data_IF_496827361514
#
_entry.id   IF_496827361514
#
_cell.length_a   1.000
_cell.length_b   1.000
_cell.length_c   1.000
_cell.angle_alpha   90.00
_cell.angle_beta   90.00
_cell.angle_gamma   90.00
#
_symmetry.space_group_name_H-M   'P 1'
#
loop_
_entity.id
_entity.type
_entity.pdbx_description
1 polymer ?
#
# COMPACT_ATOMS: atom_id res chain seq x y z
N UNK A 1 -61.00 22.09 6.71
CA UNK A 1 -60.53 21.44 7.59
C UNK A 1 -59.11 20.89 6.35
N UNK A 2 -58.18 21.12 6.52
CA UNK A 2 -56.89 20.40 5.63
C UNK A 2 -56.67 19.30 5.29
N UNK A 3 -56.97 18.74 4.01
CA UNK A 3 -57.11 17.42 3.84
C UNK A 3 -56.08 16.73 4.54
N UNK A 4 -56.22 15.80 5.68
CA UNK A 4 -55.10 15.43 6.35
C UNK A 4 -54.09 13.87 4.62
N UNK A 5 -54.50 13.27 4.91
CA UNK A 5 -54.07 12.77 3.34
C UNK A 5 -52.74 13.24 2.69
N UNK A 6 -53.40 14.42 2.46
CA UNK A 6 -52.50 15.22 1.60
C UNK A 6 -51.45 15.72 2.95
N UNK A 7 -51.38 16.22 3.70
CA UNK A 7 -50.38 16.45 4.80
C UNK A 7 -49.15 14.99 5.13
N UNK A 8 -50.34 14.21 5.08
CA UNK A 8 -49.22 12.56 4.91
C UNK A 8 -48.50 12.15 4.20
N UNK A 9 -48.71 12.56 3.46
CA UNK A 9 -48.22 12.36 2.08
C UNK A 9 -46.88 13.20 1.93
N UNK A 10 -46.86 14.25 1.98
CA UNK A 10 -45.93 15.42 1.70
C UNK A 10 -45.21 14.67 2.78
N UNK A 11 -45.15 14.66 3.81
CA UNK A 11 -44.35 14.35 5.18
C UNK A 11 -43.46 12.86 5.07
N UNK A 12 -44.07 12.36 3.91
CA UNK A 12 -43.56 10.71 3.83
C UNK A 12 -42.61 10.90 2.53
N UNK A 13 -42.94 11.57 1.50
CA UNK A 13 -42.05 11.85 0.62
C UNK A 13 -40.49 12.57 0.37
N UNK A 14 -41.27 13.83 2.00
CA UNK A 14 -39.60 14.98 2.30
C UNK A 14 -38.80 13.87 3.21
N UNK A 15 -39.59 12.52 3.70
CA UNK A 15 -38.21 11.96 4.82
C UNK A 15 -37.55 11.33 3.46
N UNK A 16 -38.76 10.63 2.52
CA UNK A 16 -37.54 9.90 1.49
C UNK A 16 -36.44 10.60 0.95
N UNK A 17 -36.88 11.88 0.42
CA UNK A 17 -36.13 12.98 0.39
C UNK A 17 -34.79 13.23 0.58
N UNK A 18 -35.37 13.34 2.37
CA UNK A 18 -34.29 13.47 3.29
C UNK A 18 -33.09 12.25 2.90
N UNK A 19 -33.73 10.95 3.49
CA UNK A 19 -32.22 9.61 3.23
C UNK A 19 -31.97 9.87 2.22
N UNK A 20 -32.67 10.15 0.76
CA UNK A 20 -31.61 10.06 -0.48
C UNK A 20 -30.50 10.99 -0.49
N UNK A 21 -30.82 11.72 0.03
CA UNK A 21 -30.03 12.82 0.19
C UNK A 21 -28.58 12.48 1.13
N UNK A 22 -29.05 12.23 2.39
CA UNK A 22 -27.94 11.85 3.52
C UNK A 22 -27.31 10.53 2.59
N UNK A 23 -27.61 9.49 1.63
CA UNK A 23 -27.17 8.46 1.49
C UNK A 23 -26.49 8.97 0.10
N UNK A 24 -26.58 9.76 -0.60
CA UNK A 24 -25.68 10.59 -1.56
C UNK A 24 -24.40 11.28 -1.04
N UNK A 25 -24.68 12.04 0.19
CA UNK A 25 -23.75 12.78 0.66
C UNK A 25 -23.02 11.98 1.43
N UNK A 26 -23.19 10.77 1.92
CA UNK A 26 -22.20 9.76 2.67
C UNK A 26 -21.28 8.82 1.61
N UNK A 27 -22.17 8.77 0.37
CA UNK A 27 -21.29 7.84 -0.70
C UNK A 27 -20.38 9.11 -1.44
N UNK A 28 -21.09 10.33 -1.55
CA UNK A 28 -20.00 11.36 -2.02
C UNK A 28 -18.28 10.74 -1.42
N UNK A 29 -18.60 11.11 0.28
CA UNK A 29 -17.60 10.98 1.28
C UNK A 29 -16.80 9.60 1.28
N UNK A 30 -17.63 8.75 1.08
CA UNK A 30 -17.05 7.18 1.15
C UNK A 30 -15.97 7.66 -0.30
N UNK A 31 -16.52 8.06 -1.42
CA UNK A 31 -15.72 8.28 -2.49
C UNK A 31 -14.66 8.79 -3.16
N UNK A 32 -14.70 9.65 -2.07
CA UNK A 32 -13.55 10.97 -1.77
C UNK A 32 -12.56 10.65 -0.73
N UNK A 33 -13.15 9.55 0.23
CA UNK A 33 -12.03 8.90 0.81
C UNK A 33 -11.57 8.13 0.20
N UNK A 34 -11.67 6.97 -0.55
CA UNK A 34 -11.76 6.24 -1.43
C UNK A 34 -10.43 6.63 -2.37
N UNK A 35 -10.80 7.93 -3.20
CA UNK A 35 -9.66 8.81 -3.88
C UNK A 35 -8.76 8.99 -3.32
N UNK A 36 -8.82 9.78 -2.06
CA UNK A 36 -8.03 10.40 -1.51
C UNK A 36 -6.66 9.38 -0.68
N UNK A 37 -7.26 8.06 -0.79
CA UNK A 37 -6.01 7.24 -0.40
C UNK A 37 -4.47 7.33 -1.19
N UNK A 38 -4.05 8.17 -1.24
CA UNK A 38 -2.77 8.51 -1.51
C UNK A 38 -2.45 7.14 -2.64
N UNK A 39 -1.81 7.08 -3.84
CA UNK A 39 -1.58 5.84 -4.80
C UNK A 39 -0.15 6.28 -3.74
N UNK A 40 0.47 5.28 -2.89
CA UNK A 40 1.34 4.98 -2.80
C UNK A 40 2.11 4.55 -3.88
N UNK A 41 3.62 4.51 -3.97
CA UNK A 41 4.69 3.82 -5.24
C UNK A 41 5.82 3.41 -4.08
N UNK A 42 6.18 2.42 -4.48
CA UNK A 42 7.41 1.98 -4.21
C UNK A 42 8.47 2.06 -5.94
N UNK A 43 9.34 3.27 -4.97
CA UNK A 43 10.79 3.54 -6.38
C UNK A 43 11.77 3.27 -6.02
N UNK A 44 12.20 2.03 -6.94
CA UNK A 44 13.29 1.41 -6.47
C UNK A 44 14.44 2.13 -7.25
N UNK A 45 15.58 2.09 -6.03
CA UNK A 45 16.47 3.00 -6.10
C UNK A 45 17.94 2.54 -6.72
N UNK A 46 18.69 2.57 -7.72
CA UNK A 46 19.52 2.06 -8.09
C UNK A 46 21.04 2.40 -7.04
N UNK A 47 22.50 1.97 -7.18
CA UNK A 47 23.64 1.72 -6.79
C UNK A 47 24.01 3.31 -6.47
N UNK A 48 23.68 4.60 -7.55
CA UNK A 48 24.12 5.70 -7.86
C UNK A 48 22.77 6.59 -6.99
N UNK A 49 21.77 6.32 -6.44
CA UNK A 49 20.30 6.87 -6.01
C UNK A 49 19.36 6.99 -6.96
N UNK A 50 19.49 6.73 -8.36
CA UNK A 50 18.25 7.38 -9.20
C UNK A 50 17.42 5.94 -9.37
N UNK A 51 16.46 6.81 -9.57
CA UNK A 51 15.10 5.68 -10.00
C UNK A 51 15.28 4.70 -10.78
N UNK A 52 15.32 3.50 -10.93
CA UNK A 52 15.25 2.97 -12.24
C UNK A 52 14.14 1.66 -12.52
N UNK A 53 13.02 1.76 -11.54
CA UNK A 53 11.82 1.22 -11.72
C UNK A 53 10.82 2.23 -10.11
N UNK A 54 9.74 2.14 -10.95
CA UNK A 54 8.50 2.02 -9.84
C UNK A 54 7.01 1.03 -9.80
N UNK A 55 6.78 1.07 -8.70
CA UNK A 55 5.57 0.02 -8.74
C UNK A 55 4.30 0.78 -8.08
N UNK A 56 3.28 0.76 -9.11
CA UNK A 56 2.13 1.33 -7.87
C UNK A 56 1.89 0.60 -6.62
N UNK A 57 1.69 1.38 -5.49
CA UNK A 57 0.73 0.15 -4.44
C UNK A 57 -0.94 0.57 -4.16
N UNK A 58 -0.73 -0.15 -5.47
CA UNK A 58 -2.95 0.08 -5.35
C UNK A 58 -3.33 -0.75 -4.33
N UNK A 59 -4.53 -1.36 -5.66
CA UNK A 59 -5.84 -2.57 -5.27
C UNK A 59 -5.07 -3.95 -4.70
N UNK A 60 -3.42 -4.77 -5.12
CA UNK A 60 -3.04 -5.46 -4.84
C UNK A 60 -3.13 -5.59 -3.38
N UNK A 61 -2.93 -7.36 -3.37
CA UNK A 61 -2.48 -7.75 -1.60
C UNK A 61 -1.77 -8.07 -0.90
N UNK A 62 -0.80 -8.14 -2.43
CA UNK A 62 0.81 -8.20 -1.65
C UNK A 62 1.08 -8.13 -3.59
N UNK A 63 3.13 -7.50 -3.10
CA UNK A 63 3.86 -7.71 -4.20
C UNK A 63 4.88 -8.08 -3.33
N UNK A 64 5.45 -9.37 -4.14
CA UNK A 64 6.62 -10.09 -3.53
C UNK A 64 7.83 -9.28 -4.64
N UNK A 65 9.00 -9.61 -3.19
CA UNK A 65 10.44 -8.88 -4.07
C UNK A 65 11.52 -9.69 -3.59
N UNK A 66 12.55 -10.13 -4.64
CA UNK A 66 12.99 -11.03 -5.00
C UNK A 66 13.89 -11.26 -6.22
N UNK A 67 14.14 -12.69 -6.83
CA UNK A 67 14.78 -12.94 -8.00
C UNK A 67 13.59 -13.60 -8.78
N UNK A 68 12.85 -12.88 -10.03
CA UNK A 68 12.74 -14.03 -10.47
C UNK A 68 12.85 -15.02 -10.99
N UNK A 69 12.44 -16.52 -10.73
CA UNK A 69 12.83 -18.08 -10.95
C UNK A 69 11.67 -18.58 -11.82
N UNK A 70 12.10 -19.43 -12.74
CA UNK A 70 10.66 -19.93 -13.35
C UNK A 70 9.73 -20.62 -12.52
N UNK A 71 9.75 -20.89 -11.15
CA UNK A 71 9.04 -21.51 -10.30
C UNK A 71 8.49 -20.43 -9.79
N UNK A 72 8.82 -19.22 -9.47
CA UNK A 72 8.86 -18.44 -8.96
C UNK A 72 8.90 -16.89 -9.66
N UNK A 73 7.77 -16.43 -10.00
CA UNK A 73 7.60 -14.58 -10.91
C UNK A 73 7.11 -14.02 -9.09
N UNK A 74 7.95 -12.98 -9.07
CA UNK A 74 8.14 -11.67 -7.95
C UNK A 74 7.89 -10.62 -8.97
N UNK A 75 6.80 -9.69 -7.95
CA UNK A 75 6.60 -8.24 -8.54
C UNK A 75 7.66 -7.33 -8.96
N UNK A 76 8.82 -7.93 -7.96
CA UNK A 76 10.14 -6.32 -7.73
C UNK A 76 11.20 -7.35 -8.16
N UNK A 77 11.63 -7.18 -9.12
CA UNK A 77 12.34 -8.09 -9.50
C UNK A 77 13.93 -7.79 -9.57
N UNK A 78 14.89 -8.11 -8.94
CA UNK A 78 16.09 -7.78 -8.44
C UNK A 78 17.16 -8.61 -9.11
N UNK A 79 16.69 -9.74 -10.24
CA UNK A 79 17.90 -10.53 -11.01
C UNK A 79 18.67 -9.56 -11.80
N UNK A 80 18.63 -8.55 -12.01
CA UNK A 80 19.79 -7.62 -13.03
C UNK A 80 20.44 -6.89 -11.42
N UNK A 81 20.11 -7.06 -10.24
CA UNK A 81 21.22 -6.07 -9.92
C UNK A 81 22.67 -6.41 -9.36
N UNK A 82 23.35 -5.49 -8.93
CA UNK A 82 25.00 -5.85 -8.95
C UNK A 82 24.86 -6.43 -7.44
N UNK A 83 24.09 -6.47 -6.51
CA UNK A 83 23.82 -7.14 -5.25
C UNK A 83 22.95 -8.54 -5.56
N UNK A 84 22.35 -9.26 -6.68
CA UNK A 84 22.00 -10.10 -6.98
C UNK A 84 21.50 -11.71 -5.79
N UNK A 85 23.46 -11.51 -5.82
CA UNK A 85 23.86 -12.91 -5.20
C UNK A 85 23.70 -12.38 -3.41
N UNK A 86 23.32 -11.47 -3.26
CA UNK A 86 22.59 -11.10 -1.80
C UNK A 86 21.42 -11.29 -1.59
N UNK A 87 20.66 -11.28 -2.93
CA UNK A 87 18.90 -11.43 -2.98
C UNK A 87 18.60 -12.79 -3.09
N UNK A 88 17.23 -13.50 -2.01
CA UNK A 88 16.83 -14.52 -2.23
C UNK A 88 15.66 -14.48 -3.29
N UNK A 89 15.03 -15.45 -3.87
CA UNK A 89 14.17 -15.92 -4.48
C UNK A 89 12.80 -15.06 -4.14
N UNK A 90 12.63 -15.23 -2.92
CA UNK A 90 11.79 -15.01 -1.95
C UNK A 90 11.96 -14.22 -0.91
N UNK A 91 12.69 -12.61 -1.49
CA UNK A 91 13.35 -11.76 0.15
C UNK A 91 12.97 -11.18 0.56
N UNK A 92 11.58 -10.21 0.01
CA UNK A 92 10.68 -9.65 1.47
C UNK A 92 9.23 -9.65 0.70
N UNK A 93 8.30 -9.47 0.80
CA UNK A 93 7.21 -8.52 0.40
C UNK A 93 6.30 -7.57 1.21
N UNK A 94 5.43 -6.67 0.16
CA UNK A 94 4.81 -5.56 0.53
C UNK A 94 3.32 -6.09 0.44
N UNK A 95 3.14 -6.06 1.34
CA UNK A 95 1.59 -6.84 2.31
C UNK A 95 0.72 -5.33 2.66
N UNK A 96 -0.71 -5.97 1.92
CA UNK A 96 -1.81 -4.94 2.26
C UNK A 96 -2.62 -5.57 3.31
N UNK A 97 -2.71 -4.90 4.74
CA UNK A 97 -3.81 -5.29 5.57
C UNK A 97 -4.70 -4.21 6.15
N UNK A 98 -5.81 -4.41 5.26
CA UNK A 98 -6.87 -2.93 5.40
C UNK A 98 -6.34 -1.46 4.33
N UNK A 99 -6.14 -0.98 5.54
CA UNK A 99 -6.01 0.33 4.86
C UNK A 99 -4.53 0.54 4.31
N UNK A 100 -3.56 -0.05 5.54
CA UNK A 100 -2.04 0.24 5.33
C UNK A 100 -1.62 -1.02 4.87
N UNK A 101 -0.48 -0.18 4.17
CA UNK A 101 0.52 -1.45 3.96
C UNK A 101 1.89 -1.46 4.47
N UNK A 102 2.29 -3.12 4.53
CA UNK A 102 3.44 -3.17 5.46
C UNK A 102 4.38 -4.07 4.55
N UNK A 103 5.89 -4.13 4.92
CA UNK A 103 6.79 -4.97 4.53
C UNK A 103 6.88 -6.28 5.45
N UNK A 104 7.27 -7.66 4.87
CA UNK A 104 7.63 -8.36 5.72
C UNK A 104 8.56 -8.81 5.13
N UNK A 105 9.60 -9.42 5.80
CA UNK A 105 10.77 -9.90 5.73
C UNK A 105 10.61 -11.89 5.24
N UNK A 106 10.80 -12.24 4.40
CA UNK A 106 10.79 -13.46 3.66
C UNK A 106 12.30 -14.11 3.93
N UNK A 107 13.25 -13.67 3.22
CA UNK A 107 14.51 -13.96 3.21
C UNK A 107 15.23 -14.95 4.54
N UNK A 108 15.75 -16.09 4.37
CA UNK A 108 16.74 -17.16 5.78
C UNK A 108 17.73 -16.35 5.32
N UNK A 109 18.55 -15.98 4.47
CA UNK A 109 20.02 -15.28 5.09
C UNK A 109 19.85 -13.87 4.58
N UNK A 110 19.23 -13.13 3.81
CA UNK A 110 19.31 -12.33 3.19
C UNK A 110 18.30 -11.19 4.52
N UNK A 111 19.08 -9.62 4.04
CA UNK A 111 18.63 -8.77 5.44
C UNK A 111 17.70 -7.96 4.77
N UNK A 112 16.55 -7.42 5.52
CA UNK A 112 15.30 -6.51 4.87
C UNK A 112 15.79 -5.50 6.01
N UNK A 113 15.68 -4.31 5.66
CA UNK A 113 15.71 -3.21 7.00
C UNK A 113 14.39 -2.45 6.53
N UNK A 114 14.32 -1.27 7.35
CA UNK A 114 13.44 -0.38 7.45
C UNK A 114 14.11 0.54 8.11
N UNK A 115 13.95 2.20 7.34
CA UNK A 115 13.93 3.10 7.83
C UNK A 115 12.84 4.52 8.09
N UNK A 116 12.30 4.25 9.05
CA UNK A 116 11.09 5.36 8.99
C UNK A 116 11.16 6.70 8.50
N UNK A 117 10.50 7.64 7.97
CA UNK A 117 10.61 8.74 7.37
C UNK A 117 10.53 10.02 8.84
N UNK A 118 11.85 10.50 8.07
CA UNK A 118 12.69 11.43 9.49
C UNK A 118 13.25 10.66 10.39
N UNK A 119 13.36 9.31 10.75
CA UNK A 119 13.84 8.42 11.81
C UNK A 119 15.57 8.06 11.41
N UNK A 120 16.12 7.85 12.14
CA UNK A 120 17.38 7.20 12.62
C UNK A 120 17.01 6.66 13.55
N UNK A 121 17.93 5.48 13.74
CA UNK A 121 18.56 4.60 12.49
C UNK A 121 17.75 3.54 11.59
N UNK A 122 18.11 2.87 10.83
CA UNK A 122 17.76 1.70 10.09
C UNK A 122 17.58 0.66 11.02
N UNK A 123 16.50 -0.35 11.09
CA UNK A 123 16.37 -0.92 11.65
C UNK A 123 16.34 -2.37 11.07
N UNK A 124 16.66 -3.67 11.61
CA UNK A 124 16.49 -4.71 10.73
C UNK A 124 15.33 -5.88 10.92
N UNK A 125 14.47 -5.94 10.51
CA UNK A 125 13.23 -6.50 10.35
C UNK A 125 13.13 -8.16 10.47
N UNK A 126 12.26 -8.53 11.40
CA UNK A 126 12.63 -10.04 11.66
C UNK A 126 11.71 -10.61 10.81
N UNK A 127 11.85 -11.77 10.42
CA UNK A 127 10.90 -12.73 9.87
C UNK A 127 10.11 -12.91 10.15
N UNK A 128 8.98 -12.44 8.76
CA UNK A 128 7.58 -12.99 9.10
C UNK A 128 6.73 -11.83 9.78
N UNK A 129 7.53 -11.01 10.67
CA UNK A 129 6.68 -9.64 11.05
C UNK A 129 6.15 -8.73 9.92
N UNK A 130 5.21 -8.25 9.96
CA UNK A 130 4.79 -7.22 9.62
C UNK A 130 4.62 -6.14 9.99
N UNK A 131 5.58 -5.15 9.51
CA UNK A 131 6.17 -3.97 9.65
C UNK A 131 5.27 -2.30 8.80
N UNK A 132 4.93 -2.04 9.30
CA UNK A 132 3.76 -0.47 9.07
C UNK A 132 4.78 -0.10 8.48
N UNK A 133 4.34 0.12 6.78
CA UNK A 133 5.08 1.77 6.16
C UNK A 133 4.38 2.59 5.77
N UNK A 134 4.83 4.06 5.58
CA UNK A 134 4.22 4.79 5.15
C UNK A 134 4.75 5.77 4.27
N UNK A 135 4.40 6.86 3.42
CA UNK A 135 5.32 7.77 2.67
C UNK A 135 6.80 8.31 2.88
N UNK A 136 7.51 8.14 2.52
CA UNK A 136 8.67 8.66 3.12
C UNK A 136 9.66 7.50 3.40
N UNK A 137 8.86 6.75 3.94
CA UNK A 137 9.90 5.12 4.51
C UNK A 137 10.90 4.99 3.43
N UNK A 138 11.79 4.12 3.82
CA UNK A 138 12.91 3.62 2.43
C UNK A 138 13.36 2.35 3.31
N UNK A 139 12.80 1.20 2.38
CA UNK A 139 13.19 -0.76 2.49
C UNK A 139 14.00 -0.59 2.10
N UNK A 140 15.02 -1.41 2.71
CA UNK A 140 16.01 -1.87 2.45
C UNK A 140 16.00 -3.32 1.98
N UNK A 141 16.62 -3.92 1.10
CA UNK A 141 16.83 -5.05 0.12
C UNK A 141 18.27 -5.75 0.05
N UNK A 142 18.99 -5.62 1.26
CA UNK A 142 20.23 -6.25 1.36
C UNK A 142 21.17 -4.43 0.87
N UNK A 143 20.92 -4.56 -0.41
CA UNK A 143 22.32 -3.31 -0.68
C UNK A 143 21.50 -2.42 -1.40
N UNK A 144 20.16 -2.81 -1.97
CA UNK A 144 19.32 -1.80 -3.16
C UNK A 144 18.39 -1.49 -1.90
N UNK A 145 17.68 -0.29 -2.45
CA UNK A 145 16.97 0.65 -1.73
C UNK A 145 15.45 0.68 -2.79
N UNK A 146 14.26 0.67 -1.78
CA UNK A 146 12.97 1.06 -1.97
C UNK A 146 12.61 1.75 -1.12
N UNK A 147 12.20 3.27 -1.96
CA UNK A 147 11.82 4.50 -1.21
C UNK A 147 9.95 4.40 -1.03
N UNK A 148 9.42 4.87 -0.41
CA UNK A 148 8.07 4.81 -0.56
C UNK A 148 7.32 6.13 -0.87
N UNK A 149 6.97 6.36 -1.89
CA UNK A 149 6.43 7.94 -2.30
C UNK A 149 4.56 7.78 -2.41
#
# INVERSE_FOLDING_TARGET
MADQGAVNLFMVVSMIALWVMVAGLTGIHIAEYLKKRTRMRAVILDSRGEARDEHELGKQKELLIGKSAPANLVNIDFSDSAYAASIEEDHAALVRNGAYWYVCARANNGMVGLKQKGGEPVYKLQKGILYRIQRGDTIYISYEKIVIQ
#
